data_IF_890060264784
#
_entry.id   IF_890060264784
#
_cell.length_a   1.000
_cell.length_b   1.000
_cell.length_c   1.000
_cell.angle_alpha   90.00
_cell.angle_beta   90.00
_cell.angle_gamma   90.00
#
_symmetry.space_group_name_H-M   'P 1'
#
loop_
_entity.id
_entity.type
_entity.pdbx_description
1 polymer ?
#
# COMPACT_ATOMS: atom_id res chain seq x y z
N UNK A 1 -31.48 -7.47 -29.01
CA UNK A 1 -32.13 -6.59 -27.87
C UNK A 1 -30.65 -5.94 -27.04
N UNK A 2 -30.75 -5.11 -26.86
CA UNK A 2 -29.82 -4.17 -26.03
C UNK A 2 -30.91 -3.73 -24.68
N UNK A 3 -30.79 -4.39 -23.70
CA UNK A 3 -31.51 -3.80 -22.68
C UNK A 3 -31.02 -2.94 -21.85
N UNK A 4 -31.80 -1.44 -22.69
CA UNK A 4 -31.92 -0.40 -21.55
C UNK A 4 -32.30 -0.65 -20.24
N UNK A 5 -31.94 -0.95 -19.38
CA UNK A 5 -32.06 -0.63 -18.01
C UNK A 5 -31.99 1.16 -17.77
N UNK A 6 -33.24 1.87 -16.97
CA UNK A 6 -32.65 3.01 -16.82
C UNK A 6 -31.85 3.52 -16.29
N UNK A 7 -31.23 4.39 -16.70
CA UNK A 7 -30.10 4.45 -15.79
C UNK A 7 -30.55 5.59 -14.82
N UNK A 8 -31.00 5.54 -13.63
CA UNK A 8 -31.32 6.24 -12.18
C UNK A 8 -30.82 7.47 -12.33
N UNK A 9 -31.64 8.65 -12.14
CA UNK A 9 -31.29 10.00 -12.28
C UNK A 9 -30.58 10.41 -10.85
N UNK A 10 -29.93 11.54 -10.75
CA UNK A 10 -28.96 11.93 -9.92
C UNK A 10 -30.60 11.92 -8.46
N UNK A 11 -31.22 12.39 -9.16
CA UNK A 11 -32.28 12.54 -8.05
C UNK A 11 -33.34 12.14 -7.21
N UNK A 12 -33.01 10.68 -7.93
CA UNK A 12 -33.27 9.16 -7.38
C UNK A 12 -32.86 8.32 -5.99
N UNK A 13 -31.85 9.60 -5.90
CA UNK A 13 -30.72 8.43 -4.97
C UNK A 13 -30.95 9.73 -3.65
N UNK A 14 -30.77 8.97 -2.64
CA UNK A 14 -31.23 9.45 -1.16
C UNK A 14 -30.37 10.28 -1.11
N UNK A 15 -30.91 11.81 -0.36
CA UNK A 15 -29.96 12.93 -0.23
C UNK A 15 -29.19 12.29 0.88
N UNK A 16 -27.90 13.50 0.74
CA UNK A 16 -26.51 13.03 1.57
C UNK A 16 -25.61 12.34 0.31
N UNK A 17 -24.91 11.70 1.18
CA UNK A 17 -23.61 10.56 0.21
C UNK A 17 -24.22 9.95 -0.92
N UNK A 18 -25.12 9.55 -0.87
CA UNK A 18 -25.47 8.50 -2.06
C UNK A 18 -25.77 9.78 -3.34
N UNK A 19 -26.59 10.73 -2.87
CA UNK A 19 -26.87 11.93 -4.02
C UNK A 19 -25.90 12.39 -4.96
N UNK A 20 -25.04 12.76 -3.91
CA UNK A 20 -23.81 13.61 -3.98
C UNK A 20 -22.68 12.98 -4.94
N UNK A 21 -22.78 11.69 -4.30
CA UNK A 21 -21.24 10.72 -4.97
C UNK A 21 -22.48 9.89 -6.38
N UNK A 22 -23.47 10.34 -6.91
CA UNK A 22 -24.02 10.33 -7.78
C UNK A 22 -23.67 11.01 -8.51
N UNK A 23 -24.20 12.60 -8.55
CA UNK A 23 -23.44 13.97 -8.83
C UNK A 23 -21.97 14.07 -9.38
N UNK A 24 -21.06 13.60 -8.38
CA UNK A 24 -19.62 13.89 -8.59
C UNK A 24 -18.70 12.71 -10.05
N UNK A 25 -19.44 11.75 -9.98
CA UNK A 25 -19.57 10.76 -10.77
C UNK A 25 -20.07 11.02 -12.02
N UNK A 26 -20.63 12.23 -12.34
CA UNK A 26 -21.16 12.59 -13.91
C UNK A 26 -20.56 12.58 -14.60
N UNK A 27 -19.70 13.86 -14.40
CA UNK A 27 -18.53 13.88 -15.25
C UNK A 27 -16.42 13.95 -14.49
N UNK A 28 -15.86 13.65 -15.06
CA UNK A 28 -14.48 13.67 -14.85
C UNK A 28 -14.08 15.06 -13.91
N UNK A 29 -14.46 15.77 -14.10
CA UNK A 29 -14.45 17.27 -13.86
C UNK A 29 -14.83 17.93 -12.55
N UNK A 30 -16.17 17.18 -12.31
CA UNK A 30 -16.67 17.01 -10.90
C UNK A 30 -15.78 16.35 -10.28
N UNK A 31 -15.23 14.76 -9.98
CA UNK A 31 -14.62 13.77 -9.29
C UNK A 31 -13.15 14.48 -8.75
N UNK A 32 -12.91 15.65 -8.15
CA UNK A 32 -12.02 16.47 -7.69
C UNK A 32 -11.78 16.22 -6.08
N UNK A 33 -11.04 14.69 -6.20
CA UNK A 33 -10.83 14.94 -4.85
C UNK A 33 -9.61 15.43 -4.18
N UNK A 34 -10.31 16.00 -2.61
CA UNK A 34 -8.80 16.77 -2.20
C UNK A 34 -7.75 15.92 -2.15
N UNK A 35 -6.35 16.03 -2.15
CA UNK A 35 -5.39 15.67 -2.28
C UNK A 35 -4.23 16.04 -1.16
N UNK A 36 -3.51 14.83 -0.17
CA UNK A 36 -3.06 14.93 1.35
C UNK A 36 -1.64 14.61 0.74
N UNK A 37 -1.10 15.38 0.34
CA UNK A 37 0.71 15.40 -0.07
C UNK A 37 1.47 15.30 1.35
N UNK A 38 1.10 16.60 2.54
CA UNK A 38 2.08 16.40 3.83
C UNK A 38 1.87 15.03 4.41
N UNK A 39 0.06 14.51 4.68
CA UNK A 39 -0.30 13.67 5.22
C UNK A 39 0.34 12.04 4.38
N UNK A 40 0.41 11.89 3.43
CA UNK A 40 1.33 10.64 2.26
C UNK A 40 2.78 10.72 2.89
N UNK A 41 3.55 12.10 2.64
CA UNK A 41 4.96 12.05 2.98
C UNK A 41 5.34 11.85 4.18
N UNK A 42 4.49 12.36 5.19
CA UNK A 42 4.73 11.78 6.86
C UNK A 42 4.43 10.50 6.76
N UNK A 43 3.61 9.61 6.09
CA UNK A 43 3.19 7.99 5.93
C UNK A 43 4.68 7.53 5.33
N UNK A 44 5.11 7.94 4.48
CA UNK A 44 5.91 7.36 3.70
C UNK A 44 7.34 7.31 4.53
N UNK A 45 7.90 8.47 5.14
CA UNK A 45 8.87 8.83 6.11
C UNK A 45 8.63 7.71 7.22
N UNK A 46 7.30 7.38 7.59
CA UNK A 46 7.17 6.75 9.00
C UNK A 46 7.60 4.93 8.67
N UNK A 47 7.24 4.54 7.09
CA UNK A 47 7.38 3.50 6.50
C UNK A 47 9.02 2.89 6.37
N UNK A 48 9.61 3.82 5.90
CA UNK A 48 10.96 4.00 6.15
C UNK A 48 11.81 4.14 7.28
N UNK A 49 11.50 4.58 8.52
CA UNK A 49 11.71 4.28 9.80
C UNK A 49 11.61 2.71 10.23
N UNK A 50 10.35 2.22 9.93
CA UNK A 50 10.21 1.15 10.13
C UNK A 50 10.99 0.07 9.41
N UNK A 51 11.27 0.22 8.09
CA UNK A 51 11.85 -0.52 7.34
C UNK A 51 13.27 -0.73 7.98
N UNK A 52 14.14 0.85 8.28
CA UNK A 52 15.46 0.18 9.05
C UNK A 52 15.72 -0.16 10.29
N UNK A 53 14.09 -0.09 10.87
CA UNK A 53 14.53 -0.90 12.23
C UNK A 53 14.34 -2.77 11.66
N UNK A 54 13.44 -3.04 10.92
CA UNK A 54 13.41 -4.34 10.64
C UNK A 54 14.95 -4.71 9.73
N UNK A 55 15.48 -4.37 8.85
CA UNK A 55 16.69 -4.43 8.37
C UNK A 55 17.79 -4.32 9.41
N UNK A 56 18.03 -3.63 10.61
CA UNK A 56 18.69 -3.78 11.57
C UNK A 56 18.64 -4.87 11.84
N UNK A 57 17.43 -5.50 12.84
CA UNK A 57 17.13 -6.59 13.14
C UNK A 57 17.48 -8.08 12.28
N UNK A 58 17.19 -7.79 11.18
CA UNK A 58 17.58 -8.83 10.20
C UNK A 58 19.06 -9.45 10.48
N UNK A 59 19.90 -8.28 10.21
CA UNK A 59 21.36 -8.16 10.03
C UNK A 59 21.92 -8.55 11.52
N UNK A 60 21.44 -8.21 12.72
CA UNK A 60 21.63 -9.02 14.14
C UNK A 60 21.31 -10.42 14.05
N UNK A 61 20.34 -10.96 13.47
CA UNK A 61 19.64 -12.44 13.04
C UNK A 61 20.96 -13.09 12.65
N UNK A 62 21.02 -12.34 11.21
CA UNK A 62 22.44 -12.90 10.73
C UNK A 62 23.68 -13.22 10.64
N UNK A 63 24.16 -12.14 11.63
CA UNK A 63 25.53 -12.10 12.71
C UNK A 63 24.56 -13.18 14.05
N UNK A 64 24.03 -13.39 14.16
CA UNK A 64 24.12 -14.55 15.29
C UNK A 64 24.19 -16.14 15.20
N UNK A 65 23.65 -15.97 13.39
CA UNK A 65 23.49 -17.60 12.80
C UNK A 65 24.36 -18.84 12.95
N UNK A 66 24.57 -19.56 13.56
CA UNK A 66 25.42 -20.28 13.79
C UNK A 66 25.36 -21.84 12.93
N UNK A 67 24.31 -21.63 11.65
CA UNK A 67 24.34 -22.63 11.23
C UNK A 67 24.69 -21.84 9.84
N UNK A 68 25.68 -21.74 9.21
CA UNK A 68 26.23 -20.91 7.90
C UNK A 68 25.62 -21.45 6.62
N UNK A 69 25.78 -22.69 6.67
CA UNK A 69 24.39 -23.08 5.60
C UNK A 69 22.91 -22.38 5.39
N UNK A 70 22.32 -22.06 6.38
CA UNK A 70 21.01 -21.02 6.30
C UNK A 70 20.62 -20.26 5.59
N UNK A 71 22.36 -19.38 5.99
CA UNK A 71 22.30 -18.20 5.17
C UNK A 71 22.62 -18.07 3.57
N UNK A 72 23.68 -19.09 3.12
CA UNK A 72 23.70 -19.34 2.08
C UNK A 72 22.62 -20.39 1.07
N UNK A 73 21.61 -21.16 1.91
CA UNK A 73 20.55 -21.91 1.30
C UNK A 73 18.79 -21.85 1.82
N UNK A 74 18.42 -20.53 1.78
CA UNK A 74 17.19 -20.39 2.05
C UNK A 74 16.10 -21.44 2.40
N UNK A 75 16.13 -22.43 1.49
CA UNK A 75 14.87 -23.53 1.18
C UNK A 75 15.77 -24.49 2.08
N UNK A 76 16.81 -24.76 2.84
CA UNK A 76 16.77 -25.28 3.82
C UNK A 76 17.05 -24.79 5.03
N UNK A 77 17.23 -23.54 5.69
CA UNK A 77 16.77 -22.51 6.45
C UNK A 77 15.48 -22.64 7.39
N UNK A 78 15.98 -23.46 8.52
CA UNK A 78 15.24 -22.91 10.12
C UNK A 78 15.19 -22.32 11.22
N UNK A 79 15.93 -21.16 10.73
CA UNK A 79 15.19 -19.85 11.53
C UNK A 79 14.21 -19.21 11.38
N UNK A 80 13.27 -19.84 12.31
CA UNK A 80 11.77 -19.02 12.21
C UNK A 80 11.87 -18.08 12.41
N UNK A 81 12.91 -17.09 13.03
CA UNK A 81 12.90 -15.82 13.50
C UNK A 81 12.82 -14.76 12.10
N UNK A 82 14.51 -15.41 11.39
CA UNK A 82 14.43 -14.81 10.23
C UNK A 82 13.81 -14.75 9.14
N UNK A 83 12.84 -16.38 9.24
CA UNK A 83 11.75 -16.19 7.77
C UNK A 83 10.80 -15.47 8.44
N UNK A 84 9.97 -15.45 10.15
CA UNK A 84 9.04 -14.17 10.48
C UNK A 84 9.46 -13.33 9.93
N UNK A 85 10.39 -12.63 10.64
CA UNK A 85 11.02 -11.17 10.04
C UNK A 85 10.97 -10.87 8.62
N UNK A 86 11.85 -11.86 7.65
CA UNK A 86 11.77 -11.46 5.98
C UNK A 86 10.60 -11.38 5.73
N UNK A 87 9.03 -11.88 5.88
CA UNK A 87 7.72 -12.06 5.71
C UNK A 87 7.05 -10.72 6.12
N UNK A 88 7.27 -10.14 7.41
CA UNK A 88 6.82 -8.86 7.68
C UNK A 88 7.53 -7.53 7.55
N UNK A 89 9.07 -7.86 7.01
CA UNK A 89 10.01 -6.89 5.21
C UNK A 89 8.96 -7.30 4.01
N UNK A 90 8.57 -7.82 3.71
CA UNK A 90 8.24 -8.46 2.35
C UNK A 90 6.59 -7.37 2.45
N UNK A 91 5.83 -7.49 3.21
CA UNK A 91 4.66 -7.10 3.68
C UNK A 91 5.11 -5.04 3.81
N UNK A 92 5.66 -4.95 4.56
CA UNK A 92 6.22 -3.85 4.97
C UNK A 92 6.79 -2.97 3.62
N UNK A 93 7.85 -3.72 2.71
CA UNK A 93 8.18 -3.00 1.41
C UNK A 93 6.91 -3.09 -0.02
N UNK A 94 5.95 -4.20 -0.05
CA UNK A 94 5.27 -3.70 -0.62
C UNK A 94 3.96 -2.71 -0.32
N UNK A 95 3.76 -2.71 0.50
CA UNK A 95 2.77 -1.00 1.39
C UNK A 95 3.84 0.27 0.60
N UNK A 96 5.22 0.08 0.94
CA UNK A 96 5.98 1.43 1.03
C UNK A 96 6.29 1.26 -0.85
N UNK A 97 6.12 0.30 -1.04
CA UNK A 97 5.85 0.46 -2.99
C UNK A 97 5.00 1.36 -3.57
N UNK A 98 4.12 0.78 -3.23
CA UNK A 98 2.25 1.18 -3.57
C UNK A 98 1.99 2.78 -3.10
N UNK A 99 2.87 3.05 -2.05
CA UNK A 99 3.03 5.10 -1.88
C UNK A 99 4.07 5.36 -2.86
N UNK A 100 4.93 5.30 -3.45
CA UNK A 100 6.02 5.48 -4.48
C UNK A 100 5.18 5.63 -5.43
N UNK A 101 4.70 4.56 -6.31
CA UNK A 101 3.82 4.78 -7.96
C UNK A 101 2.68 5.66 -7.76
N UNK A 102 2.48 6.44 -6.56
CA UNK A 102 1.31 7.51 -6.67
C UNK A 102 2.31 8.71 -6.78
N UNK A 103 3.48 8.98 -6.37
CA UNK A 103 4.11 10.20 -6.64
C UNK A 103 4.95 10.40 -7.66
N UNK A 104 4.94 9.26 -8.72
CA UNK A 104 5.49 9.58 -9.61
C UNK A 104 4.69 10.43 -11.11
N UNK A 105 3.19 9.93 -10.74
CA UNK A 105 2.20 10.62 -11.82
C UNK A 105 2.07 12.35 -10.77
N UNK A 106 3.22 13.08 -10.06
CA UNK A 106 2.76 13.77 -9.75
C UNK A 106 4.25 15.20 -10.82
N UNK A 107 4.46 14.74 -11.55
CA UNK A 107 5.91 15.35 -12.05
C UNK A 107 6.00 15.21 -12.96
N UNK A 108 4.89 14.65 -14.20
CA UNK A 108 5.09 14.78 -15.48
C UNK A 108 4.30 15.64 -15.71
#
# INVERSE_FOLDING_TARGET
>A
MQSTLPTKRIQDYRSGYPQFSALISTHESFFLCRRFPRLRARLLLLKQDKLSLLEQRLDEIDQNEVCPLFLGQSRSDKNLARNSLLSEIETSLAEYGKMQDVTLIQYK
#
